data_IF_975694332315
#
_entry.id   IF_975694332315
#
_cell.length_a   1.000
_cell.length_b   1.000
_cell.length_c   1.000
_cell.angle_alpha   90.00
_cell.angle_beta   90.00
_cell.angle_gamma   90.00
#
_symmetry.space_group_name_H-M   'P 1'
#
loop_
_entity.id
_entity.type
_entity.pdbx_description
1 polymer ?
#
# COMPACT_ATOMS: atom_id res chain seq x y z
N UNK A 1 -4.20 -15.91 -19.76
CA UNK A 1 -3.70 -14.96 -19.31
C UNK A 1 -4.85 -14.44 -18.54
N UNK A 2 -5.98 -14.06 -18.92
CA UNK A 2 -6.73 -12.97 -18.05
C UNK A 2 -7.18 -13.74 -16.50
N UNK A 3 -6.70 -15.10 -16.55
CA UNK A 3 -7.05 -16.24 -15.20
C UNK A 3 -6.19 -15.93 -13.98
N UNK A 4 -4.78 -15.78 -14.77
CA UNK A 4 -3.94 -15.58 -13.63
C UNK A 4 -3.39 -14.09 -12.97
N UNK A 5 -4.66 -13.43 -13.84
CA UNK A 5 -4.66 -11.88 -13.01
C UNK A 5 -5.85 -11.80 -11.75
N UNK A 6 -6.78 -12.95 -11.44
CA UNK A 6 -7.57 -13.28 -10.70
C UNK A 6 -7.37 -13.92 -9.00
N UNK A 7 -7.48 -14.09 -8.52
CA UNK A 7 -7.22 -14.54 -7.56
C UNK A 7 -8.02 -16.50 -7.47
N UNK A 8 -7.52 -17.06 -7.56
CA UNK A 8 -5.96 -17.69 -6.56
C UNK A 8 -4.76 -17.64 -7.41
N UNK A 9 -5.01 -17.47 -8.89
CA UNK A 9 -3.76 -17.52 -9.62
C UNK A 9 -3.35 -16.22 -9.38
N UNK A 10 -4.28 -14.83 -9.00
CA UNK A 10 -3.33 -13.50 -9.42
C UNK A 10 -2.76 -13.44 -8.22
N UNK A 11 -3.09 -14.19 -6.88
CA UNK A 11 -2.10 -14.44 -5.86
C UNK A 11 -0.37 -13.85 -6.22
N UNK A 12 -0.26 -14.84 -6.81
CA UNK A 12 1.22 -14.88 -7.55
C UNK A 12 1.64 -14.03 -8.94
N UNK A 13 0.63 -12.90 -9.08
CA UNK A 13 1.07 -11.87 -10.45
C UNK A 13 1.79 -11.00 -10.42
N UNK A 14 2.51 -10.72 -9.32
CA UNK A 14 3.76 -9.74 -9.14
C UNK A 14 4.22 -8.96 -10.85
N UNK A 15 4.25 -10.29 -11.64
CA UNK A 15 4.61 -9.71 -13.03
C UNK A 15 4.13 -9.52 -14.43
N UNK A 16 2.51 -9.42 -13.69
CA UNK A 16 1.20 -9.78 -14.76
C UNK A 16 1.73 -8.76 -16.07
N UNK A 17 1.81 -8.84 -17.04
CA UNK A 17 1.85 -8.15 -18.24
C UNK A 17 0.29 -7.18 -18.43
N UNK A 18 0.02 -7.12 -17.57
CA UNK A 18 -1.47 -6.27 -17.59
C UNK A 18 -1.26 -5.06 -17.32
N UNK A 19 0.17 -4.53 -16.38
CA UNK A 19 0.68 -3.73 -16.01
C UNK A 19 1.00 -3.05 -17.28
N UNK A 20 1.33 -3.32 -18.47
CA UNK A 20 1.51 -2.65 -19.67
C UNK A 20 -0.10 -1.59 -20.00
N UNK A 21 -0.95 -2.02 -19.42
CA UNK A 21 -2.30 -1.18 -18.98
C UNK A 21 -2.10 0.41 -18.95
N UNK A 22 -1.20 0.58 -17.80
CA UNK A 22 -0.75 1.73 -17.53
C UNK A 22 -0.05 2.50 -18.60
N UNK A 23 0.98 2.61 -19.19
CA UNK A 23 1.67 3.23 -20.30
C UNK A 23 0.58 3.32 -21.17
N UNK A 24 0.04 1.94 -22.00
CA UNK A 24 -0.51 2.39 -22.78
C UNK A 24 -1.96 2.76 -22.76
N UNK A 25 -2.37 2.89 -21.86
CA UNK A 25 -4.03 3.18 -21.51
C UNK A 25 -4.62 4.16 -20.36
N UNK A 26 -3.70 5.52 -20.14
CA UNK A 26 -3.52 6.01 -18.90
C UNK A 26 -4.47 6.74 -19.04
N UNK A 27 -5.66 6.75 -17.86
CA UNK A 27 -6.92 7.01 -17.44
C UNK A 27 -7.50 6.55 -17.48
N UNK A 28 -7.71 4.75 -18.71
CA UNK A 28 -8.89 4.15 -18.84
C UNK A 28 -8.87 3.07 -17.66
N UNK A 29 -9.07 3.02 -16.60
CA UNK A 29 -9.04 2.06 -15.61
C UNK A 29 -9.25 1.03 -16.10
N UNK A 30 -10.58 0.38 -15.71
CA UNK A 30 -11.02 -1.15 -15.88
C UNK A 30 -10.52 -1.25 -17.50
N UNK A 31 -10.88 -0.27 -18.29
CA UNK A 31 -11.61 -0.33 -19.78
C UNK A 31 -9.69 -0.21 -20.20
N UNK A 32 -8.97 0.29 -19.83
CA UNK A 32 -7.32 -0.25 -20.25
C UNK A 32 -7.09 -1.43 -19.89
N UNK A 33 -7.24 -1.89 -18.60
CA UNK A 33 -6.74 -3.25 -18.75
C UNK A 33 -7.74 -4.67 -19.61
N UNK A 34 -8.72 -4.49 -19.63
CA UNK A 34 -9.44 -4.99 -20.85
C UNK A 34 -8.94 -4.94 -22.26
N UNK A 35 -8.68 -3.52 -22.77
CA UNK A 35 -8.17 -3.51 -23.81
C UNK A 35 -6.78 -3.74 -24.01
N UNK A 36 -5.45 -3.80 -22.76
CA UNK A 36 -4.50 -4.59 -22.80
C UNK A 36 -4.89 -6.48 -22.84
N UNK A 37 -5.57 -7.05 -21.88
CA UNK A 37 -5.83 -8.22 -21.87
C UNK A 37 -6.11 -8.51 -23.50
N UNK A 38 -7.20 -8.08 -24.22
CA UNK A 38 -7.88 -8.70 -25.44
C UNK A 38 -6.62 -7.94 -26.44
N UNK A 39 -5.46 -7.34 -26.53
CA UNK A 39 -4.54 -7.07 -27.44
C UNK A 39 -3.43 -8.18 -27.24
N UNK A 40 -3.01 -8.43 -26.13
CA UNK A 40 -1.76 -9.33 -26.12
C UNK A 40 -2.59 -11.30 -26.05
N UNK A 41 -4.09 -11.10 -25.59
CA UNK A 41 -4.68 -12.63 -26.18
C UNK A 41 -4.65 -12.73 -27.76
N UNK A 42 -5.02 -11.15 -28.59
CA UNK A 42 -4.91 -11.65 -29.85
C UNK A 42 -3.40 -11.47 -30.62
N UNK A 43 -2.81 -10.86 -30.14
CA UNK A 43 -0.97 -11.45 -30.54
C UNK A 43 -0.60 -12.52 -30.33
N UNK A 44 -0.97 -13.25 -29.02
CA UNK A 44 -0.97 -14.70 -28.72
C UNK A 44 -1.38 -15.38 -29.11
N UNK A 45 -2.43 -15.30 -30.17
CA UNK A 45 -3.49 -16.43 -30.41
C UNK A 45 -4.35 -16.14 -31.85
N UNK A 46 -3.93 -14.54 -32.14
CA UNK A 46 -4.96 -14.43 -33.26
C UNK A 46 -4.06 -14.49 -34.41
N UNK A 47 -5.19 -15.00 -35.81
CA UNK A 47 -4.54 -15.08 -36.74
C UNK A 47 -4.21 -13.96 -37.30
N UNK A 48 -3.25 -13.70 -38.20
CA UNK A 48 -2.66 -12.65 -39.10
C UNK A 48 -3.58 -11.75 -39.66
N UNK A 49 -4.80 -11.99 -40.17
CA UNK A 49 -5.92 -11.26 -41.02
C UNK A 49 -6.54 -10.65 -40.20
N UNK A 50 -6.53 -10.70 -38.59
CA UNK A 50 -7.16 -10.25 -37.18
C UNK A 50 -6.19 -9.07 -36.84
N UNK A 51 -5.00 -9.27 -36.84
CA UNK A 51 -4.11 -8.04 -35.98
C UNK A 51 -3.40 -7.44 -36.94
N UNK A 52 -3.53 -7.30 -38.72
CA UNK A 52 -3.70 -6.14 -39.09
C UNK A 52 -4.74 -5.07 -38.77
N UNK A 53 -5.99 -4.58 -38.72
CA UNK A 53 -6.78 -3.92 -37.92
C UNK A 53 -6.55 -3.51 -36.73
N UNK A 54 -6.43 -4.66 -35.99
CA UNK A 54 -6.49 -4.53 -33.81
C UNK A 54 -5.12 -3.85 -34.23
N UNK A 55 -3.42 -4.16 -33.91
CA UNK A 55 -2.50 -3.53 -33.78
C UNK A 55 -2.98 -1.80 -34.04
N UNK A 56 -3.43 -1.36 -35.27
CA UNK A 56 -3.27 0.03 -34.99
C UNK A 56 -4.32 0.79 -34.90
N UNK A 57 -5.81 -0.04 -34.36
CA UNK A 57 -6.69 0.39 -33.56
C UNK A 57 -6.52 0.33 -32.25
N UNK A 58 -5.68 -0.49 -31.81
CA UNK A 58 -5.50 -0.55 -30.49
C UNK A 58 -4.45 0.88 -30.25
N UNK A 59 -3.32 1.18 -31.60
CA UNK A 59 -1.88 2.14 -31.05
C UNK A 59 -3.07 3.24 -31.51
N UNK A 60 -4.11 3.69 -31.84
CA UNK A 60 -4.71 4.70 -32.12
C UNK A 60 -5.64 4.95 -30.60
N UNK A 61 -6.08 4.39 -30.03
CA UNK A 61 -6.71 4.02 -28.81
C UNK A 61 -5.47 4.57 -27.38
N UNK A 62 -4.43 4.24 -28.04
CA UNK A 62 -3.46 4.66 -26.80
C UNK A 62 -2.96 5.94 -27.21
N UNK A 63 -2.98 6.27 -28.55
CA UNK A 63 -2.76 8.00 -28.55
C UNK A 63 -3.90 8.40 -28.42
N UNK A 64 -5.06 8.49 -28.18
CA UNK A 64 -6.18 8.95 -27.83
C UNK A 64 -6.14 9.26 -26.17
N UNK A 65 -5.57 8.26 -25.70
CA UNK A 65 -5.29 7.88 -24.22
C UNK A 65 -4.72 8.78 -23.41
N UNK A 66 -3.58 9.23 -24.43
CA UNK A 66 -2.02 10.24 -23.65
C UNK A 66 -2.51 11.60 -24.18
N UNK A 67 -3.41 11.67 -25.47
CA UNK A 67 -3.55 13.21 -25.66
C UNK A 67 -5.08 13.72 -24.22
N UNK A 68 -5.66 12.48 -23.97
CA UNK A 68 -6.65 12.80 -23.35
C UNK A 68 -6.42 12.35 -21.71
N UNK A 69 -5.38 12.21 -21.46
CA UNK A 69 -4.62 11.57 -20.31
C UNK A 69 -5.26 12.76 -18.90
N UNK A 70 -6.03 13.20 -17.95
CA UNK A 70 -5.20 14.40 -17.46
C UNK A 70 -4.04 14.20 -16.73
N UNK A 71 -3.66 15.71 -16.99
CA UNK A 71 -2.89 15.99 -16.02
C UNK A 71 -2.44 14.82 -14.73
N UNK A 72 -1.01 14.45 -14.35
CA UNK A 72 -1.42 14.09 -12.96
C UNK A 72 -2.01 14.37 -11.87
N UNK A 73 -3.00 13.75 -11.44
CA UNK A 73 -3.81 14.82 -10.51
C UNK A 73 -3.12 14.89 -9.09
N UNK A 74 -3.10 15.63 -8.57
CA UNK A 74 -2.18 16.34 -7.36
C UNK A 74 -2.86 15.73 -5.84
N UNK A 75 -2.15 14.96 -5.15
CA UNK A 75 -2.65 14.66 -3.57
C UNK A 75 -3.42 15.52 -3.04
N UNK A 76 -4.43 15.12 -2.24
CA UNK A 76 -5.38 16.14 -1.75
C UNK A 76 -4.43 16.95 -0.65
N UNK A 77 -4.20 18.69 -0.72
CA UNK A 77 -3.33 19.13 0.35
C UNK A 77 -3.28 18.38 1.78
N UNK A 78 -4.41 18.26 2.20
CA UNK A 78 -4.97 17.81 3.74
C UNK A 78 -3.94 16.42 4.16
N UNK A 79 -3.91 15.39 3.09
CA UNK A 79 -3.17 13.78 3.61
C UNK A 79 -1.97 14.33 3.57
N UNK A 80 -1.04 14.12 4.19
CA UNK A 80 0.79 13.82 4.51
C UNK A 80 1.07 12.68 4.88
N UNK A 81 1.85 12.36 3.71
CA UNK A 81 2.53 11.03 3.79
C UNK A 81 4.07 11.07 4.23
N UNK A 82 4.17 10.27 5.59
CA UNK A 82 5.48 10.56 6.34
C UNK A 82 6.50 8.97 5.88
N UNK A 83 7.14 9.12 5.10
CA UNK A 83 7.79 8.18 5.25
C UNK A 83 9.19 7.52 6.25
N UNK A 84 9.26 6.69 7.03
CA UNK A 84 10.18 6.22 8.27
C UNK A 84 11.49 5.31 7.89
N UNK A 85 12.55 5.36 8.55
CA UNK A 85 13.41 4.50 8.84
C UNK A 85 13.51 3.79 10.56
N UNK A 86 12.32 3.40 10.59
CA UNK A 86 12.05 2.74 11.36
C UNK A 86 13.20 0.79 11.39
N UNK A 87 13.01 0.64 10.70
CA UNK A 87 13.97 -0.71 10.33
C UNK A 87 12.79 -2.24 9.85
N UNK A 88 13.48 -3.21 10.57
CA UNK A 88 12.62 -3.91 10.56
C UNK A 88 11.35 -4.33 11.68
N UNK A 89 10.61 -5.33 11.75
CA UNK A 89 9.64 -5.06 12.34
C UNK A 89 10.25 -6.01 13.99
N UNK A 90 9.46 -5.13 15.17
CA UNK A 90 9.39 -5.63 15.94
C UNK A 90 9.36 -7.13 16.62
N UNK A 91 10.50 -8.07 17.08
CA UNK A 91 9.92 -9.07 17.59
C UNK A 91 9.79 -9.34 19.16
N UNK A 92 10.11 -8.00 19.61
CA UNK A 92 9.93 -8.69 21.35
C UNK A 92 9.54 -7.39 22.10
N UNK A 93 8.99 -7.10 23.06
CA UNK A 93 8.50 -6.22 23.82
C UNK A 93 9.28 -5.02 23.76
N UNK A 94 10.72 -4.86 24.64
CA UNK A 94 11.55 -3.85 24.41
C UNK A 94 12.08 -3.09 22.92
N UNK A 95 11.94 -3.92 22.18
CA UNK A 95 12.10 -3.24 20.07
C UNK A 95 10.48 -3.03 20.20
N UNK A 96 9.79 -3.43 20.63
CA UNK A 96 8.40 -2.69 20.14
C UNK A 96 7.93 -1.44 21.15
N UNK A 97 8.39 -1.69 22.26
CA UNK A 97 7.94 -0.48 23.27
C UNK A 97 9.14 0.78 22.34
N UNK A 98 10.27 1.03 22.66
CA UNK A 98 11.56 1.61 21.71
C UNK A 98 11.30 2.58 20.22
N UNK A 99 10.27 1.24 19.59
CA UNK A 99 9.95 1.97 18.02
C UNK A 99 8.27 2.70 18.01
N UNK A 100 7.66 2.55 18.95
CA UNK A 100 6.27 2.83 19.42
C UNK A 100 6.42 4.23 20.17
N UNK A 101 7.56 4.45 21.12
CA UNK A 101 8.14 5.28 21.62
C UNK A 101 8.76 6.68 20.47
N UNK A 102 9.45 5.96 19.43
CA UNK A 102 10.04 6.99 18.33
C UNK A 102 8.55 7.53 17.88
N UNK A 103 7.92 6.74 16.87
CA UNK A 103 6.91 6.79 16.31
C UNK A 103 6.07 7.41 16.63
N UNK A 104 5.99 7.44 17.91
CA UNK A 104 4.55 8.37 18.57
C UNK A 104 5.23 9.83 18.94
N UNK A 105 6.55 10.12 19.22
CA UNK A 105 7.30 11.38 19.06
C UNK A 105 7.03 12.16 17.83
N UNK A 106 7.57 11.08 16.66
CA UNK A 106 6.97 11.71 15.15
C UNK A 106 6.10 12.10 15.24
N UNK A 107 4.51 11.08 15.63
CA UNK A 107 3.45 10.92 15.23
C UNK A 107 2.55 12.67 15.75
N UNK A 108 3.26 12.81 16.78
CA UNK A 108 3.01 14.10 17.87
C UNK A 108 4.10 15.52 17.28
N UNK A 109 5.15 15.31 17.05
CA UNK A 109 5.83 16.15 15.94
C UNK A 109 5.24 17.18 14.84
N UNK A 110 4.43 15.86 13.93
CA UNK A 110 3.44 15.97 12.51
C UNK A 110 2.48 16.63 12.79
N UNK A 111 1.89 16.07 13.87
CA UNK A 111 0.56 17.02 14.09
C UNK A 111 0.74 18.45 14.79
N UNK A 112 1.83 18.63 15.65
CA UNK A 112 1.90 20.15 15.76
C UNK A 112 2.57 20.65 14.56
N UNK A 113 3.33 20.48 13.29
CA UNK A 113 4.01 21.13 12.23
C UNK A 113 2.78 20.96 10.96
N UNK A 114 1.59 19.99 11.07
CA UNK A 114 0.45 20.13 10.15
C UNK A 114 -0.81 21.59 10.39
N UNK A 115 -1.35 21.63 9.30
CA UNK A 115 -2.37 22.01 9.27
C UNK A 115 -3.73 21.19 10.27
N UNK A 116 -4.37 21.65 11.20
CA UNK A 116 -5.53 20.77 11.89
C UNK A 116 -6.84 20.50 10.95
N UNK A 117 -6.83 19.29 10.80
CA UNK A 117 -8.51 18.55 10.20
C UNK A 117 -7.39 17.67 8.71
N UNK A 118 -6.01 17.56 9.60
CA UNK A 118 -5.02 16.87 8.10
C UNK A 118 -5.31 15.35 8.81
N UNK A 119 -4.90 14.81 7.60
CA UNK A 119 -4.33 13.27 7.57
C UNK A 119 -3.37 12.46 7.45
N UNK A 120 -2.95 11.81 8.62
CA UNK A 120 -1.19 12.26 8.73
C UNK A 120 -1.30 10.50 8.25
N UNK A 121 -0.57 10.19 7.03
CA UNK A 121 -0.08 8.45 6.49
C UNK A 121 1.39 8.46 7.24
N UNK A 122 1.19 7.22 7.43
CA UNK A 122 2.44 6.24 8.39
C UNK A 122 2.58 5.16 7.43
N UNK A 123 3.65 3.91 7.17
CA UNK A 123 3.98 3.23 6.34
C UNK A 123 3.35 1.76 7.41
N UNK A 124 3.01 0.80 6.58
CA UNK A 124 2.81 -0.80 6.72
C UNK A 124 3.39 -0.79 7.89
N UNK A 125 3.05 -1.77 8.85
CA UNK A 125 3.54 -2.17 10.22
C UNK A 125 4.36 -1.43 10.76
N UNK A 126 4.27 0.31 10.93
CA UNK A 126 4.98 1.20 11.50
C UNK A 126 4.89 1.22 12.95
N UNK A 127 3.60 0.58 13.43
CA UNK A 127 3.41 0.63 15.03
C UNK A 127 3.83 -1.49 15.46
N UNK A 128 3.87 -1.94 14.40
CA UNK A 128 4.16 -3.52 14.64
C UNK A 128 2.83 -4.39 15.06
N UNK A 129 2.75 -5.50 16.43
CA UNK A 129 1.91 -6.30 16.65
C UNK A 129 0.88 -5.24 17.41
N UNK A 130 -0.42 -5.00 16.96
CA UNK A 130 -1.37 -3.87 17.44
C UNK A 130 -2.05 -5.12 18.30
N UNK A 131 -2.19 -4.60 19.69
CA UNK A 131 -2.78 -5.36 21.14
C UNK A 131 -3.89 -4.44 21.58
N UNK A 132 -4.78 -4.67 22.33
CA UNK A 132 -5.39 -4.15 23.54
C UNK A 132 -4.61 -2.74 24.39
N UNK A 133 -3.25 -3.36 24.79
CA UNK A 133 -2.17 -2.36 25.13
C UNK A 133 -1.68 -1.02 24.20
N UNK A 134 -2.17 -1.61 23.10
CA UNK A 134 -1.63 -0.35 22.10
C UNK A 134 -2.14 0.27 21.82
N UNK A 135 -3.53 0.07 22.22
CA UNK A 135 -4.60 1.15 22.40
C UNK A 135 -4.73 1.99 23.27
N UNK A 136 -4.29 1.29 24.69
CA UNK A 136 -3.84 2.48 25.93
C UNK A 136 -2.36 3.18 25.60
N UNK A 137 -1.11 2.61 25.15
CA UNK A 137 0.04 2.69 25.08
C UNK A 137 -0.27 4.69 23.97
N UNK A 138 -1.47 4.60 22.82
CA UNK A 138 -1.89 5.70 21.75
C UNK A 138 -2.93 6.53 22.23
N UNK A 139 -3.22 6.25 23.58
CA UNK A 139 -4.75 6.87 23.89
C UNK A 139 -4.88 8.36 23.96
N UNK A 140 -4.00 8.88 24.48
CA UNK A 140 -3.61 10.05 24.55
C UNK A 140 -2.92 11.14 22.86
N UNK A 141 -2.29 10.68 22.35
CA UNK A 141 -2.02 10.80 21.11
C UNK A 141 -3.46 10.46 20.25
N UNK A 142 -4.10 9.76 20.65
CA UNK A 142 -5.55 9.66 19.74
C UNK A 142 -6.43 10.91 20.55
N UNK A 143 -6.32 11.30 21.45
CA UNK A 143 -7.27 12.25 21.85
C UNK A 143 -6.55 13.67 21.38
N UNK A 144 -5.19 13.94 21.17
CA UNK A 144 -4.78 15.16 20.71
C UNK A 144 -4.96 15.05 19.76
N UNK A 145 -5.34 14.19 18.34
CA UNK A 145 -5.35 14.12 16.98
C UNK A 145 -7.24 14.42 16.72
N UNK A 146 -7.59 13.98 17.91
CA UNK A 146 -9.33 13.89 18.04
C UNK A 146 -9.80 15.46 17.94
N UNK A 147 -8.84 16.04 19.21
CA UNK A 147 -8.91 17.65 19.39
C UNK A 147 -8.70 18.74 18.70
N UNK A 148 -7.74 18.22 17.56
CA UNK A 148 -7.03 19.11 15.93
C UNK A 148 -8.27 18.67 14.90
N UNK A 149 -9.11 17.49 15.39
CA UNK A 149 -9.80 17.34 14.20
C UNK A 149 -9.00 16.05 13.33
N UNK A 150 -8.28 15.58 13.07
CA UNK A 150 -6.93 14.92 12.52
C UNK A 150 -7.04 13.47 13.01
N UNK A 151 -7.28 13.62 11.75
CA UNK A 151 -6.37 11.64 11.51
C UNK A 151 -5.35 10.83 11.53
N UNK A 152 -4.94 10.14 12.35
CA UNK A 152 -3.19 9.28 12.06
C UNK A 152 -3.92 7.96 11.28
N UNK A 153 -3.25 7.46 10.44
CA UNK A 153 -3.16 6.17 9.78
C UNK A 153 -2.04 5.62 10.02
N UNK A 154 -1.98 4.67 10.69
CA UNK A 154 -0.89 3.88 10.95
C UNK A 154 -0.56 2.37 10.52
N UNK A 155 0.04 2.10 9.68
CA UNK A 155 0.41 0.49 9.32
C UNK A 155 0.60 -0.42 10.78
N UNK A 156 -0.44 -1.75 10.83
CA UNK A 156 -0.47 -2.40 12.18
C UNK A 156 -0.27 -3.73 12.04
N UNK A 157 0.15 -5.05 12.61
CA UNK A 157 -0.42 -6.42 12.54
C UNK A 157 -1.63 -6.40 13.68
N UNK A 158 -2.56 -6.97 13.14
CA UNK A 158 -3.81 -7.10 13.82
C UNK A 158 -4.04 -8.76 14.14
N UNK A 159 -4.48 -8.99 15.28
CA UNK A 159 -5.04 -10.43 15.18
C UNK A 159 -6.64 -10.52 14.76
N UNK A 160 -6.87 -11.36 14.05
CA UNK A 160 -8.01 -11.77 13.02
C UNK A 160 -8.87 -12.89 14.19
N UNK A 161 -9.94 -12.61 14.41
CA UNK A 161 -11.28 -12.83 15.17
C UNK A 161 -11.55 -14.42 14.71
N UNK A 162 -11.23 -14.64 13.43
CA UNK A 162 -10.96 -16.02 13.00
C UNK A 162 -9.83 -16.83 12.84
N UNK A 163 -9.08 -16.49 13.62
CA UNK A 163 -7.61 -16.85 13.75
C UNK A 163 -6.68 -16.60 12.31
N UNK A 164 -5.58 -16.40 13.14
CA UNK A 164 -4.34 -15.73 12.08
C UNK A 164 -4.33 -14.25 12.64
N UNK A 165 -3.95 -13.40 11.35
CA UNK A 165 -3.18 -11.94 11.18
C UNK A 165 -3.82 -11.37 10.45
N UNK A 166 -4.01 -9.88 10.31
CA UNK A 166 -4.36 -9.23 9.09
C UNK A 166 -3.04 -7.97 9.01
N UNK A 167 -2.84 -7.78 7.98
CA UNK A 167 -1.65 -6.89 7.52
C UNK A 167 -2.79 -6.00 7.54
N UNK A 168 -2.72 -4.56 8.14
CA UNK A 168 -3.89 -3.47 8.59
C UNK A 168 -3.01 -2.06 8.49
N UNK A 169 -3.95 -1.20 8.23
CA UNK A 169 -3.74 0.19 8.01
C UNK A 169 -4.88 0.77 9.05
N UNK A 170 -4.89 1.15 10.29
CA UNK A 170 -5.46 1.32 11.63
C UNK A 170 -5.13 3.42 11.59
N UNK A 171 -6.63 3.66 11.70
CA UNK A 171 -6.63 4.98 11.67
C UNK A 171 -7.55 5.43 13.02
N UNK A 172 -6.69 6.07 13.80
CA UNK A 172 -7.39 7.08 15.09
C UNK A 172 -7.49 8.26 15.32
N UNK A 173 -7.94 9.09 15.92
CA UNK A 173 -8.40 10.50 16.11
C UNK A 173 -9.74 11.07 15.96
N UNK A 174 -10.05 11.52 14.78
CA UNK A 174 -11.21 12.49 14.02
C UNK A 174 -12.22 10.99 13.68
N UNK A 175 -11.11 10.23 12.80
CA UNK A 175 -12.06 9.20 12.48
C UNK A 175 -11.36 7.87 12.73
N UNK A 176 -12.09 6.80 12.73
CA UNK A 176 -11.67 5.31 13.24
C UNK A 176 -11.80 4.48 11.59
N UNK A 177 -10.69 4.12 11.58
CA UNK A 177 -10.83 2.92 10.01
C UNK A 177 -9.85 1.81 10.35
N UNK A 178 -10.22 0.53 10.02
CA UNK A 178 -9.72 -0.46 9.77
C UNK A 178 -9.32 -1.04 8.83
N UNK A 179 -8.51 -1.26 7.79
CA UNK A 179 -8.55 -1.65 6.24
C UNK A 179 -7.41 -2.78 6.69
N UNK A 180 -7.30 -4.00 5.97
CA UNK A 180 -6.43 -4.56 5.88
C UNK A 180 -5.76 -5.20 4.72
N UNK A 181 -4.74 -5.55 3.99
CA UNK A 181 -4.61 -6.37 3.27
C UNK A 181 -5.27 -7.29 2.39
N UNK A 182 -5.68 -7.38 1.13
CA UNK A 182 -6.32 -8.47 0.20
C UNK A 182 -5.76 -9.20 0.37
N UNK A 183 -4.21 -9.20 0.10
CA UNK A 183 -3.55 -10.26 -0.48
C UNK A 183 -2.05 -9.84 0.09
N UNK A 184 -1.90 -10.42 1.41
CA UNK A 184 -0.34 -10.57 1.68
C UNK A 184 0.35 -11.40 0.46
N UNK A 185 1.96 -11.27 1.00
CA UNK A 185 2.63 -11.73 0.36
C UNK A 185 2.67 -13.52 0.20
N UNK A 186 2.15 -14.03 -0.67
CA UNK A 186 2.37 -15.27 -0.61
C UNK A 186 3.48 -16.37 -0.42
N UNK A 187 3.50 -17.73 0.42
CA UNK A 187 4.34 -18.57 0.90
C UNK A 187 5.67 -17.36 2.30
N UNK A 188 5.48 -16.09 2.01
CA UNK A 188 6.23 -15.41 2.60
C UNK A 188 5.32 -15.09 4.30
N UNK A 189 4.34 -14.19 4.06
CA UNK A 189 3.47 -13.70 5.21
C UNK A 189 1.82 -14.52 5.11
N UNK A 190 1.54 -14.82 3.99
CA UNK A 190 0.51 -15.98 3.72
C UNK A 190 0.60 -17.14 3.11
N UNK A 191 0.06 -18.01 4.21
CA UNK A 191 0.24 -19.37 3.72
C UNK A 191 -1.32 -19.78 3.98
N UNK A 192 -1.71 -20.86 2.56
CA UNK A 192 -3.50 -21.14 2.70
C UNK A 192 -3.53 -21.99 4.08
N UNK A 193 -4.38 -21.58 4.76
CA UNK A 193 -5.02 -22.55 5.84
C UNK A 193 -4.13 -22.73 7.12
N UNK A 194 -2.86 -21.92 6.70
CA UNK A 194 -1.77 -21.66 8.07
C UNK A 194 -2.63 -20.83 8.92
N UNK A 195 -2.47 -21.54 10.72
CA UNK A 195 -2.96 -20.67 11.71
C UNK A 195 -2.40 -19.45 11.89
N UNK A 196 -1.20 -19.36 11.90
CA UNK A 196 -0.34 -17.97 12.06
C UNK A 196 0.33 -17.44 11.03
N UNK A 197 -0.44 -17.50 9.56
CA UNK A 197 -0.14 -16.58 8.71
C UNK A 197 -1.31 -15.58 8.46
N UNK A 198 -0.97 -14.10 8.00
CA UNK A 198 -1.91 -13.00 7.42
C UNK A 198 -3.04 -14.18 6.84
N UNK A 199 -4.13 -13.68 6.65
CA UNK A 199 -5.41 -13.55 5.84
C UNK A 199 -5.41 -12.92 4.66
N UNK A 200 -5.59 -13.63 4.04
CA UNK A 200 -6.00 -13.02 2.32
C UNK A 200 -7.69 -12.88 2.37
N UNK A 201 -7.99 -11.54 1.70
CA UNK A 201 -9.36 -11.11 2.01
C UNK A 201 -9.94 -10.99 0.23
N UNK A 202 -10.37 -12.23 -0.50
CA UNK A 202 -10.43 -12.36 -1.94
C UNK A 202 -11.69 -11.60 -2.17
N UNK A 203 -12.92 -11.31 -1.11
CA UNK A 203 -14.29 -11.16 -1.17
C UNK A 203 -14.20 -9.59 -1.35
N UNK A 204 -13.46 -8.82 -0.81
CA UNK A 204 -13.51 -7.12 -0.56
C UNK A 204 -13.62 -6.38 -1.81
N UNK A 205 -14.72 -6.14 -2.28
CA UNK A 205 -14.68 -5.25 -3.18
C UNK A 205 -14.97 -3.67 -2.93
N UNK A 206 -14.64 -2.91 -4.06
CA UNK A 206 -15.04 -1.79 -3.36
C UNK A 206 -13.77 -1.18 -3.16
N UNK A 207 -13.76 0.45 -2.79
CA UNK A 207 -13.38 1.28 -1.82
C UNK A 207 -13.60 0.91 -0.62
N UNK A 208 -12.28 1.83 0.57
CA UNK A 208 -12.00 2.22 2.25
C UNK A 208 -12.52 3.80 1.30
N UNK A 209 -13.26 3.70 3.12
CA UNK A 209 -13.56 5.43 3.09
C UNK A 209 -12.98 5.73 4.36
N UNK A 210 -11.74 6.68 3.95
CA UNK A 210 -10.85 7.51 5.23
C UNK A 210 -10.99 8.93 5.37
N UNK A 211 -11.49 9.35 6.14
CA UNK A 211 -12.00 10.83 6.35
C UNK A 211 -12.62 11.53 5.47
N UNK A 212 -14.08 10.50 5.11
CA UNK A 212 -14.86 11.30 4.58
C UNK A 212 -14.55 10.97 2.66
N UNK A 213 -13.04 10.36 2.29
CA UNK A 213 -12.91 10.00 1.58
C UNK A 213 -13.17 8.36 0.19
N UNK A 214 -13.32 8.12 -0.59
CA UNK A 214 -12.91 7.01 -1.33
C UNK A 214 -11.87 6.74 -1.57
N UNK A 215 -10.92 5.68 -0.82
CA UNK A 215 -9.59 5.39 -1.20
C UNK A 215 -9.44 4.18 -1.64
N UNK A 216 -8.39 3.82 -2.93
CA UNK A 216 -8.48 2.47 -3.09
C UNK A 216 -6.92 2.25 -2.23
N UNK A 217 -6.93 1.78 -1.04
CA UNK A 217 -5.73 1.37 0.21
C UNK A 217 -5.29 -0.26 -0.76
N UNK A 218 -3.81 0.13 -1.03
CA UNK A 218 -2.78 -0.86 -1.67
C UNK A 218 -1.72 -1.17 -0.76
N UNK A 219 -1.54 -2.28 0.26
CA UNK A 219 -0.71 -2.63 0.89
C UNK A 219 0.41 -3.81 0.70
N UNK A 220 1.44 -2.84 0.38
CA UNK A 220 2.84 -3.62 0.34
C UNK A 220 3.08 -4.35 -0.97
N UNK A 221 2.81 -6.04 -1.04
CA UNK A 221 2.77 -6.75 -2.23
C UNK A 221 1.63 -6.65 -3.14
N UNK A 222 0.44 -5.88 -2.79
CA UNK A 222 -0.59 -5.23 -3.48
C UNK A 222 -0.68 -4.06 -4.33
N UNK A 223 0.68 -3.44 -4.25
CA UNK A 223 0.62 -2.43 -5.13
C UNK A 223 1.79 -3.23 -6.64
N UNK A 224 2.14 -4.44 -6.01
CA UNK A 224 2.49 -5.37 -7.49
C UNK A 224 1.55 -6.33 -8.12
N UNK A 225 0.41 -6.46 -8.20
CA UNK A 225 -1.03 -7.04 -8.68
C UNK A 225 -2.04 -6.19 -9.26
N UNK A 226 -2.55 -6.06 -10.01
CA UNK A 226 -3.74 -5.52 -11.15
C UNK A 226 -5.13 -5.75 -10.10
N UNK A 227 -5.29 -6.49 -9.39
CA UNK A 227 -6.42 -7.40 -9.31
C UNK A 227 -7.03 -6.36 -8.06
N UNK A 228 -6.42 -6.13 -6.82
CA UNK A 228 -6.44 -5.67 -5.70
C UNK A 228 -6.77 -4.16 -6.35
N UNK A 229 -6.09 -3.45 -6.97
CA UNK A 229 -7.17 -1.98 -7.40
C UNK A 229 -8.04 -2.17 -7.94
N UNK A 230 -7.77 -3.10 -9.08
CA UNK A 230 -9.18 -3.29 -9.91
C UNK A 230 -10.31 -3.75 -9.05
N UNK A 231 -10.35 -4.37 -8.06
CA UNK A 231 -11.53 -4.90 -7.17
C UNK A 231 -11.87 -3.12 -6.41
N UNK A 232 -11.25 -2.30 -5.95
CA UNK A 232 -11.26 -1.48 -5.48
C UNK A 232 -12.01 -0.53 -6.50
N UNK A 233 -12.18 -0.55 -7.40
CA UNK A 233 -12.30 0.33 -8.36
C UNK A 233 -13.31 -0.28 -9.18
N UNK A 234 -13.73 -1.75 -8.70
CA UNK A 234 -14.98 -2.42 -9.17
C UNK A 234 -15.95 -1.64 -8.31
N UNK A 235 -16.88 -0.62 -8.46
CA UNK A 235 -17.69 0.00 -7.59
C UNK A 235 -18.23 0.89 -8.00
N UNK A 236 -19.98 1.12 -8.40
CA UNK A 236 -21.16 2.41 -8.29
C UNK A 236 -20.12 3.43 -8.11
N UNK A 237 -19.39 3.81 -6.87
CA UNK A 237 -18.69 4.83 -6.45
C UNK A 237 -17.16 4.51 -6.60
N UNK A 238 -16.31 4.20 -7.54
CA UNK A 238 -15.02 4.41 -7.37
C UNK A 238 -14.58 5.43 -6.56
N UNK A 239 -12.63 4.72 -5.88
CA UNK A 239 -12.00 5.73 -5.47
C UNK A 239 -11.56 7.05 -5.94
N UNK A 240 -11.63 7.83 -5.33
CA UNK A 240 -10.49 8.97 -5.95
C UNK A 240 -9.27 9.06 -5.77
N UNK A 241 -8.88 8.25 -4.78
CA UNK A 241 -7.35 8.42 -4.23
C UNK A 241 -6.24 7.10 -4.46
N UNK A 242 -5.26 6.99 -4.57
CA UNK A 242 -4.95 5.67 -4.16
C UNK A 242 -3.92 5.73 -3.06
N UNK A 243 -3.64 4.67 -2.19
CA UNK A 243 -3.15 5.07 -0.84
C UNK A 243 -2.14 3.85 -0.78
N UNK A 244 -1.15 4.16 -1.07
CA UNK A 244 0.28 3.10 -1.13
C UNK A 244 0.86 2.77 0.16
N UNK A 245 0.71 2.23 0.97
CA UNK A 245 2.12 1.92 2.28
C UNK A 245 2.81 0.62 2.11
N UNK A 246 3.90 1.02 2.66
CA UNK A 246 4.73 -0.56 2.46
C UNK A 246 5.94 -0.30 3.28
N UNK A 247 6.46 -1.73 3.94
CA UNK A 247 7.28 -1.51 4.90
C UNK A 247 9.04 -2.39 4.15
N UNK A 248 9.83 -1.86 3.61
CA UNK A 248 10.84 -2.17 3.21
C UNK A 248 12.03 -2.28 4.73
N UNK A 249 11.46 -2.28 5.46
CA UNK A 249 12.89 -2.41 6.43
C UNK A 249 13.64 -3.82 6.51
N UNK A 250 13.33 -4.54 6.29
CA UNK A 250 14.22 -5.62 5.52
C UNK A 250 15.53 -5.63 4.48
N UNK A 251 14.88 -4.65 3.55
CA UNK A 251 15.71 -4.72 2.32
C UNK A 251 17.36 -4.02 2.77
N UNK A 252 18.25 -4.32 2.35
CA UNK A 252 19.28 -4.08 2.00
C UNK A 252 19.46 -3.53 1.20
N UNK A 253 20.76 -2.54 0.59
CA UNK A 253 21.87 -2.13 -0.19
C UNK A 253 21.53 -2.96 -1.49
N UNK A 254 21.39 -1.98 -2.77
CA UNK A 254 21.12 -2.85 -4.37
C UNK A 254 20.16 -3.39 -4.59
N UNK A 255 18.99 -3.66 -3.14
CA UNK A 255 17.60 -4.40 -4.00
C UNK A 255 16.86 -3.12 -4.01
N UNK A 256 16.32 -3.67 -5.37
CA UNK A 256 15.14 -2.74 -6.53
C UNK A 256 13.73 -2.96 -5.98
N UNK A 257 13.40 -4.12 -5.31
CA UNK A 257 12.04 -4.31 -5.02
C UNK A 257 11.33 -3.03 -4.30
N UNK A 258 11.54 -2.22 -3.60
CA UNK A 258 11.00 -0.86 -3.25
C UNK A 258 11.00 -0.46 -4.35
N UNK A 259 11.89 0.08 -5.05
CA UNK A 259 11.52 0.76 -6.44
C UNK A 259 10.90 0.26 -7.62
N UNK A 260 10.72 -0.85 -7.56
CA UNK A 260 9.77 -1.46 -8.56
C UNK A 260 8.33 -1.35 -7.59
N UNK A 261 8.43 -1.84 -6.64
CA UNK A 261 6.75 -1.31 -5.93
C UNK A 261 6.61 -0.11 -5.77
N UNK A 262 6.96 0.94 -5.74
CA UNK A 262 6.61 2.23 -5.86
C UNK A 262 6.18 2.63 -7.37
N UNK A 263 7.00 2.40 -8.12
CA UNK A 263 6.48 2.31 -9.86
C UNK A 263 4.97 1.82 -9.90
N UNK A 264 5.20 0.55 -9.45
CA UNK A 264 3.91 -0.16 -9.63
C UNK A 264 2.29 0.08 -9.39
N UNK A 265 2.81 1.08 -8.27
CA UNK A 265 1.75 2.03 -7.38
C UNK A 265 1.44 3.31 -8.40
N UNK A 266 2.52 3.54 -8.75
CA UNK A 266 2.60 4.88 -9.61
C UNK A 266 1.57 4.64 -11.06
N UNK A 267 2.41 3.70 -11.80
CA UNK A 267 1.46 2.78 -12.69
C UNK A 267 -0.19 2.58 -12.52
N UNK A 268 -0.57 2.11 -11.23
CA UNK A 268 -2.02 1.83 -11.22
C UNK A 268 -2.53 3.48 -10.92
N UNK A 269 -1.90 4.29 -10.54
CA UNK A 269 -2.63 5.58 -10.14
C UNK A 269 -2.63 5.94 -11.61
N UNK A 270 -1.74 6.16 -12.57
CA UNK A 270 -1.58 6.78 -13.43
C UNK A 270 -2.98 5.64 -14.79
N UNK A 271 -2.74 4.58 -14.53
CA UNK A 271 -3.92 3.84 -15.29
C UNK A 271 -5.56 4.31 -14.72
N UNK A 272 -5.59 4.41 -14.08
CA UNK A 272 -7.04 5.16 -12.88
C UNK A 272 -7.45 6.10 -13.27
N UNK A 273 -6.73 7.47 -13.51
CA UNK A 273 -6.88 8.23 -13.33
C UNK A 273 -6.60 9.54 -12.37
N UNK A 274 -6.26 8.76 -10.89
CA UNK A 274 -6.65 9.36 -9.99
C UNK A 274 -4.84 9.55 -9.23
N UNK A 275 -4.82 10.38 -7.75
CA UNK A 275 -3.65 10.78 -7.18
C UNK A 275 -3.53 9.47 -6.31
N UNK A 276 -2.17 9.47 -6.06
CA UNK A 276 -1.28 8.80 -5.07
C UNK A 276 -0.87 9.39 -4.22
N UNK A 277 -0.97 8.25 -2.78
CA UNK A 277 -0.41 9.05 -1.62
C UNK A 277 0.27 7.84 -0.97
N UNK A 278 1.69 7.75 -1.16
CA UNK A 278 2.78 6.79 -0.20
C UNK A 278 3.45 7.05 0.86
N UNK A 279 3.31 5.95 1.59
CA UNK A 279 4.16 6.57 2.74
C UNK A 279 5.05 4.58 3.32
N UNK A 280 6.50 4.81 3.24
CA UNK A 280 7.32 3.82 3.09
C UNK A 280 7.97 3.54 4.15
N UNK A 281 8.41 2.34 5.02
CA UNK A 281 9.57 2.32 5.96
C UNK A 281 11.00 2.03 5.48
N UNK A 282 11.98 2.33 5.74
CA UNK A 282 13.01 1.61 5.14
C UNK A 282 13.97 1.21 5.99
N UNK A 283 15.28 0.71 5.49
CA UNK A 283 15.85 0.24 6.79
C UNK A 283 16.65 1.58 7.51
N UNK A 284 17.12 0.82 8.92
CA UNK A 284 17.40 1.99 9.63
C UNK A 284 19.02 2.08 8.92
N UNK A 285 19.64 3.70 9.38
CA UNK A 285 20.36 4.24 8.73
C UNK A 285 21.67 3.30 9.56
N UNK A 286 23.21 2.94 8.99
CA UNK A 286 24.16 2.11 9.58
C UNK A 286 24.60 2.68 10.63
N UNK A 287 24.61 4.38 10.83
CA UNK A 287 25.71 4.76 11.94
C UNK A 287 24.85 4.33 13.34
N UNK A 288 23.44 4.40 13.10
CA UNK A 288 22.62 3.75 14.74
C UNK A 288 22.95 2.51 14.91
N UNK A 289 23.65 1.55 13.88
CA UNK A 289 24.19 0.13 14.15
C UNK A 289 24.93 0.18 15.09
N UNK A 290 25.88 1.30 14.99
CA UNK A 290 27.06 1.05 15.64
C UNK A 290 27.39 1.50 16.80
N UNK A 291 26.42 2.44 17.49
CA UNK A 291 26.17 2.91 18.79
C UNK A 291 25.86 2.34 19.55
N UNK A 292 25.16 1.13 19.65
CA UNK A 292 25.08 0.50 20.27
C UNK A 292 26.30 -0.88 20.70
N UNK A 293 26.83 -0.92 19.97
CA UNK A 293 28.06 -2.02 20.11
C UNK A 293 29.41 -1.06 21.02
N UNK A 294 29.16 -0.05 21.56
CA UNK A 294 29.86 0.50 22.47
C UNK A 294 29.88 0.73 23.85
N UNK A 295 28.43 0.61 23.60
CA UNK A 295 28.53 0.78 25.57
C UNK A 295 28.14 -0.55 26.34
N UNK A 296 28.01 -1.85 25.70
CA UNK A 296 28.50 -3.00 26.16
C UNK A 296 29.38 -3.44 26.60
N UNK A 297 31.08 -3.45 26.49
CA UNK A 297 32.11 -3.39 26.79
C UNK A 297 32.83 -2.86 27.52
N UNK A 298 32.36 -2.47 28.92
CA UNK A 298 32.66 -2.32 29.85
C UNK A 298 31.75 -3.56 30.66
N UNK A 299 33.11 -4.37 31.42
CA UNK A 299 32.78 -5.27 32.74
C UNK A 299 33.30 -4.32 33.85
N UNK A 300 33.19 -4.32 35.22
CA UNK A 300 33.21 -3.91 35.99
C UNK A 300 34.87 -4.36 36.33
N UNK A 301 35.39 -3.71 37.03
CA UNK A 301 36.79 -3.76 37.86
C UNK A 301 36.17 -3.44 38.88
#
# INVERSE_FOLDING_TARGET
MALTALPPLGAIGMASPLFAAAPAFPGFGLAGILLTATGLTALATGPRRLLLPAVPLLALLSLVAHVYAPARPRPPAQIHAISTRLGRSPTDLSSWLNRNLALRTLVRHTLHSTPSGSTLLFPEDAAGPWTRWSSVFWRTTAALARARGDTVLLGATLADPHGGLLDALIGFGAHRVVTSARQPIPLGSWIPAGRRSYRADWSRFGPTTIAGRRVAVLVCYEQLLIWPAAWAFLSPHPPGLIIAVSNHGWATPGIREPQIQANAATALARLFGVPEVSAANGPRPIADAGSRKASDLHPEQ
#
